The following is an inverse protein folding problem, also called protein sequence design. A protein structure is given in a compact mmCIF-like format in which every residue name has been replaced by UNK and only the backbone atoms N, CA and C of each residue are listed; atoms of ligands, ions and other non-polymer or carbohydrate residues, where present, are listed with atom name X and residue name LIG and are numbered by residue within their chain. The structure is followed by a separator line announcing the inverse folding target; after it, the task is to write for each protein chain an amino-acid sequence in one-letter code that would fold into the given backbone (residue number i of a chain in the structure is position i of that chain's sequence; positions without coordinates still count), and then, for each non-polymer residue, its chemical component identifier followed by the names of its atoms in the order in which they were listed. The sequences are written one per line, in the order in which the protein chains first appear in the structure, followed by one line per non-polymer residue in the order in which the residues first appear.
data_IF_706692323195
#
_entry.id   IF_706692323195
#
_cell.length_a   1.000
_cell.length_b   1.000
_cell.length_c   1.000
_cell.angle_alpha   90.00
_cell.angle_beta   90.00
_cell.angle_gamma   90.00
#
_symmetry.space_group_name_H-M   'P 1'
#
loop_
_entity.id
_entity.type
_entity.pdbx_description
1 polymer ?
#
# COMPACT_ATOMS: atom_id res chain seq x y z
N UNK A 1 -77.77 36.43 -13.51
CA UNK A 1 -77.41 35.25 -12.74
C UNK A 1 -76.79 34.07 -14.16
N UNK A 2 -75.89 34.03 -14.46
CA UNK A 2 -75.28 32.93 -15.55
C UNK A 2 -74.14 32.70 -15.31
N UNK A 3 -73.57 31.99 -14.34
CA UNK A 3 -72.47 31.24 -14.24
C UNK A 3 -72.96 29.54 -13.75
N UNK A 4 -72.69 28.89 -14.75
CA UNK A 4 -73.03 27.22 -14.02
C UNK A 4 -72.87 26.68 -15.80
N UNK A 5 -72.88 26.96 -17.26
CA UNK A 5 -72.70 26.71 -18.17
C UNK A 5 -71.58 26.22 -19.35
N UNK A 6 -70.69 26.57 -18.57
CA UNK A 6 -69.07 26.39 -19.51
C UNK A 6 -68.15 26.06 -18.51
N UNK A 7 -68.17 24.96 -17.97
CA UNK A 7 -67.20 23.77 -17.56
C UNK A 7 -67.83 23.18 -18.72
N UNK A 8 -66.81 22.23 -19.69
CA UNK A 8 -66.78 21.29 -20.59
C UNK A 8 -65.79 21.99 -21.89
N UNK A 9 -65.14 22.34 -22.30
CA UNK A 9 -64.59 22.25 -23.65
C UNK A 9 -63.16 23.21 -23.14
N UNK A 10 -62.44 23.32 -22.29
CA UNK A 10 -60.97 23.92 -22.28
C UNK A 10 -59.90 23.04 -21.14
N UNK A 11 -60.28 21.51 -20.87
CA UNK A 11 -59.66 20.88 -20.41
C UNK A 11 -59.47 19.43 -20.46
N UNK A 12 -59.37 19.64 -22.34
CA UNK A 12 -58.24 18.14 -22.59
C UNK A 12 -57.11 18.68 -23.30
N UNK A 13 -56.24 19.19 -23.43
CA UNK A 13 -55.12 19.45 -24.07
C UNK A 13 -54.19 20.19 -23.24
N UNK A 14 -54.18 20.09 -21.95
CA UNK A 14 -52.96 21.05 -21.16
C UNK A 14 -52.18 19.62 -20.27
N UNK A 15 -52.26 18.61 -20.95
CA UNK A 15 -51.84 17.26 -20.35
C UNK A 15 -50.30 17.03 -20.92
N UNK A 16 -49.50 17.38 -21.51
CA UNK A 16 -48.24 17.06 -22.29
C UNK A 16 -47.51 18.56 -22.21
N UNK A 17 -46.53 18.45 -20.76
CA UNK A 17 -45.35 19.59 -20.80
C UNK A 17 -44.72 19.56 -19.19
N UNK A 18 -44.73 18.90 -18.38
CA UNK A 18 -44.03 18.82 -17.13
C UNK A 18 -43.59 17.72 -16.12
N UNK A 19 -42.66 17.10 -17.38
CA UNK A 19 -41.43 16.27 -17.11
C UNK A 19 -40.24 17.12 -17.36
N UNK A 20 -39.02 16.73 -16.28
CA UNK A 20 -37.87 17.33 -16.37
C UNK A 20 -37.13 18.86 -16.10
N UNK A 21 -37.77 19.14 -15.07
CA UNK A 21 -36.82 20.19 -14.22
C UNK A 21 -36.65 19.79 -12.44
N UNK A 22 -36.49 18.20 -12.50
CA UNK A 22 -35.60 17.71 -11.49
C UNK A 22 -34.70 17.41 -11.86
N UNK A 23 -33.43 18.13 -11.80
CA UNK A 23 -32.12 17.80 -11.73
C UNK A 23 -31.68 16.86 -10.84
N UNK A 24 -31.23 16.19 -11.49
CA UNK A 24 -30.74 15.21 -11.08
C UNK A 24 -29.10 15.62 -11.04
N UNK A 25 -28.87 16.19 -10.09
CA UNK A 25 -27.33 15.93 -9.19
C UNK A 25 -26.71 14.90 -9.92
N UNK A 26 -26.48 14.72 -10.79
CA UNK A 26 -25.52 13.36 -11.66
C UNK A 26 -24.36 13.76 -10.80
N UNK A 27 -24.35 13.01 -9.87
CA UNK A 27 -22.17 12.46 -9.45
C UNK A 27 -21.89 12.02 -10.56
N UNK A 28 -21.33 13.28 -11.60
CA UNK A 28 -20.37 13.21 -12.60
C UNK A 28 -19.32 12.54 -11.39
N UNK A 29 -18.76 11.27 -11.17
CA UNK A 29 -17.77 11.05 -10.93
C UNK A 29 -16.29 11.39 -11.89
N UNK A 30 -15.48 12.19 -12.13
CA UNK A 30 -15.03 12.96 -13.18
C UNK A 30 -14.80 11.71 -13.95
N UNK A 31 -15.39 11.63 -15.29
CA UNK A 31 -15.12 10.80 -16.33
C UNK A 31 -13.44 10.54 -16.86
N UNK A 32 -13.44 8.94 -16.33
CA UNK A 32 -12.38 8.42 -16.80
C UNK A 32 -11.73 8.59 -18.23
N UNK A 33 -12.38 9.95 -18.92
CA UNK A 33 -12.16 9.82 -20.66
C UNK A 33 -11.28 10.29 -20.86
N UNK A 34 -10.37 10.94 -20.05
CA UNK A 34 -8.95 11.80 -20.63
C UNK A 34 -7.67 10.96 -19.92
N UNK A 35 -7.98 9.84 -20.08
CA UNK A 35 -6.75 8.80 -19.64
C UNK A 35 -5.59 9.25 -20.63
N UNK A 36 -4.71 9.98 -21.01
CA UNK A 36 -3.94 10.38 -22.00
C UNK A 36 -2.72 9.05 -21.65
N UNK A 37 -2.99 8.36 -23.38
CA UNK A 37 -2.53 7.53 -23.79
C UNK A 37 -0.71 7.55 -23.63
N UNK A 38 -0.10 8.12 -22.98
CA UNK A 38 1.49 8.01 -22.87
C UNK A 38 2.01 6.70 -22.03
N UNK A 39 2.09 5.52 -21.81
CA UNK A 39 2.42 4.30 -21.47
C UNK A 39 3.14 4.75 -20.22
N UNK A 40 3.78 5.79 -20.18
CA UNK A 40 4.85 6.84 -18.75
C UNK A 40 3.82 7.66 -18.28
N UNK A 41 4.83 7.19 -17.13
CA UNK A 41 3.70 8.96 -16.08
C UNK A 41 5.03 9.83 -16.47
N UNK A 42 4.60 11.24 -15.79
CA UNK A 42 6.06 12.01 -16.17
C UNK A 42 6.51 12.17 -15.02
N UNK A 43 8.01 12.98 -15.47
CA UNK A 43 9.21 12.49 -14.20
C UNK A 43 8.81 12.92 -13.00
N UNK A 44 8.17 14.28 -12.58
CA UNK A 44 7.79 14.08 -10.72
C UNK A 44 6.96 13.49 -10.36
N UNK A 45 5.84 12.76 -11.28
CA UNK A 45 5.00 12.17 -10.77
C UNK A 45 5.89 11.00 -10.43
N UNK A 46 6.82 10.24 -11.12
CA UNK A 46 7.45 8.84 -10.87
C UNK A 46 8.66 9.29 -9.41
N UNK A 47 9.18 10.70 -9.55
CA UNK A 47 9.96 11.26 -8.36
C UNK A 47 9.16 11.26 -6.94
N UNK A 48 8.13 11.67 -6.94
CA UNK A 48 6.94 11.46 -5.98
C UNK A 48 6.54 10.61 -5.43
N UNK A 49 6.90 9.53 -6.42
CA UNK A 49 6.54 7.84 -5.71
C UNK A 49 7.36 6.92 -5.16
N UNK A 50 8.52 7.62 -6.04
CA UNK A 50 9.95 7.13 -5.61
C UNK A 50 10.11 7.63 -3.80
N UNK A 51 9.98 9.15 -3.91
CA UNK A 51 9.92 9.54 -2.65
C UNK A 51 9.69 9.24 -1.09
N UNK A 52 8.02 8.82 -1.51
CA UNK A 52 7.06 8.48 -0.45
C UNK A 52 7.58 7.05 -0.50
N UNK A 53 7.75 6.16 -1.30
CA UNK A 53 8.55 4.46 -0.93
C UNK A 53 9.65 4.71 0.27
N UNK A 54 10.33 5.70 -0.30
CA UNK A 54 11.70 5.94 1.13
C UNK A 54 11.19 6.32 2.09
N UNK A 55 9.89 7.28 2.25
CA UNK A 55 9.19 7.91 3.33
C UNK A 55 8.49 6.54 4.56
N UNK A 56 7.90 5.65 3.83
CA UNK A 56 7.55 4.40 4.66
C UNK A 56 8.54 3.81 4.84
N UNK A 57 9.95 3.08 3.94
CA UNK A 57 10.89 2.67 4.34
C UNK A 57 11.64 3.13 5.95
N UNK A 58 11.76 4.34 5.69
CA UNK A 58 11.93 4.75 7.41
C UNK A 58 11.60 4.25 8.37
N UNK A 59 9.95 4.69 8.28
CA UNK A 59 8.92 4.58 9.08
C UNK A 59 9.19 2.78 9.72
N UNK A 60 9.29 1.85 8.83
CA UNK A 60 9.19 0.58 9.02
C UNK A 60 10.63 0.78 9.98
N UNK A 61 12.32 1.09 10.04
CA UNK A 61 12.93 0.93 10.97
C UNK A 61 12.54 1.39 12.29
N UNK A 62 11.82 2.69 12.11
CA UNK A 62 11.06 3.18 13.95
C UNK A 62 10.35 2.44 14.34
N UNK A 63 9.45 1.40 13.43
CA UNK A 63 8.26 0.18 14.05
C UNK A 63 9.36 -0.81 14.31
N UNK A 64 10.35 -1.28 14.26
CA UNK A 64 10.81 -2.17 14.05
C UNK A 64 11.76 -1.83 15.79
N UNK A 65 12.55 -0.45 15.32
CA UNK A 65 13.21 -0.50 16.69
C UNK A 65 12.05 -0.12 18.15
N UNK A 66 10.88 0.34 17.64
CA UNK A 66 9.69 0.71 18.41
C UNK A 66 9.29 -1.08 18.70
N UNK A 67 9.47 -1.81 18.68
CA UNK A 67 8.88 -3.54 18.83
C UNK A 67 9.95 -3.98 19.57
N UNK A 68 11.20 -3.60 19.30
CA UNK A 68 12.45 -3.72 19.99
C UNK A 68 12.51 -3.49 21.55
N UNK A 69 12.19 -2.28 21.61
CA UNK A 69 12.55 -1.78 22.68
C UNK A 69 10.98 -2.24 23.95
N UNK A 70 9.58 -2.55 23.17
CA UNK A 70 8.89 -2.83 24.00
C UNK A 70 8.72 -4.56 23.91
N UNK A 71 10.07 -5.21 23.39
CA UNK A 71 10.22 -6.48 23.64
C UNK A 71 11.06 -6.71 24.90
N UNK A 72 11.76 -5.45 24.98
CA UNK A 72 12.78 -5.47 26.44
C UNK A 72 12.29 -4.78 27.63
N UNK A 73 11.05 -4.38 27.70
CA UNK A 73 9.97 -4.45 28.80
C UNK A 73 8.85 -5.75 28.97
N UNK A 74 8.97 -6.34 28.16
CA UNK A 74 8.19 -7.72 28.49
C UNK A 74 6.77 -7.59 27.73
N UNK A 75 6.47 -5.95 26.88
CA UNK A 75 5.52 -5.62 26.36
C UNK A 75 5.40 -6.10 25.13
N UNK A 76 4.59 -7.25 24.94
CA UNK A 76 4.44 -8.25 23.63
C UNK A 76 3.58 -8.11 23.40
N UNK A 77 2.60 -7.79 23.30
CA UNK A 77 1.48 -7.25 22.28
C UNK A 77 1.67 -5.53 21.91
N UNK A 78 2.67 -4.77 22.61
CA UNK A 78 3.22 -3.81 21.79
C UNK A 78 4.29 -4.28 20.63
N UNK A 79 4.76 -4.76 21.30
CA UNK A 79 5.83 -5.67 20.32
C UNK A 79 5.52 -6.10 19.26
N UNK A 80 4.22 -6.76 19.16
CA UNK A 80 3.76 -7.84 17.68
C UNK A 80 2.83 -6.71 17.00
N UNK A 81 2.43 -5.55 17.76
CA UNK A 81 1.68 -4.77 16.89
C UNK A 81 2.58 -4.11 15.91
N UNK A 82 3.39 -3.18 16.70
CA UNK A 82 5.08 -2.82 16.07
C UNK A 82 5.39 -3.14 14.72
N UNK A 83 5.49 -4.77 14.74
CA UNK A 83 6.16 -5.63 14.60
C UNK A 83 4.91 -5.63 12.76
N UNK A 84 3.99 -5.59 13.17
CA UNK A 84 2.82 -5.81 12.23
C UNK A 84 2.85 -4.46 11.59
N UNK A 85 2.67 -3.59 11.99
CA UNK A 85 3.25 -1.97 11.41
C UNK A 85 4.21 -2.25 10.53
N UNK A 86 5.37 -2.37 10.92
CA UNK A 86 6.36 -2.38 9.94
C UNK A 86 6.20 -3.25 8.72
N UNK A 87 5.96 -4.60 8.84
CA UNK A 87 5.61 -5.09 7.87
C UNK A 87 4.33 -4.37 7.26
N UNK A 88 3.26 -3.89 7.22
CA UNK A 88 2.71 -2.99 6.54
C UNK A 88 3.23 -2.17 5.97
N UNK A 89 3.68 -1.00 6.20
CA UNK A 89 4.35 -0.23 5.95
C UNK A 89 5.04 -0.26 4.44
N UNK A 90 6.01 -1.25 4.63
CA UNK A 90 6.94 -1.85 4.20
C UNK A 90 6.28 -2.77 2.61
N UNK A 91 5.33 -3.08 3.00
CA UNK A 91 4.76 -3.79 1.50
C UNK A 91 3.12 -2.56 1.58
N UNK A 92 3.64 -1.19 1.73
CA UNK A 92 3.05 -0.34 0.97
C UNK A 92 3.74 0.20 0.37
N UNK A 93 5.38 0.96 0.87
CA UNK A 93 6.65 0.90 -0.01
C UNK A 93 6.91 0.04 -1.24
N UNK A 94 6.80 -1.55 -0.83
CA UNK A 94 6.83 -2.13 -2.46
C UNK A 94 5.88 -2.26 -3.08
N UNK A 95 4.67 -1.77 -2.96
CA UNK A 95 3.71 -1.34 -3.67
C UNK A 95 3.99 -0.17 -4.79
N UNK A 96 4.44 0.67 -3.90
CA UNK A 96 5.06 1.95 -4.51
C UNK A 96 6.25 1.33 -5.86
N UNK A 97 7.20 0.61 -4.99
CA UNK A 97 8.07 0.43 -6.39
C UNK A 97 7.63 -0.40 -6.96
N UNK A 98 6.51 -1.28 -7.00
CA UNK A 98 6.33 -2.00 -8.32
C UNK A 98 5.54 -0.75 -8.96
N UNK A 99 4.57 -0.24 -8.43
CA UNK A 99 3.75 0.97 -9.39
C UNK A 99 5.41 1.41 -10.11
N UNK A 100 6.24 2.09 -9.79
CA UNK A 100 7.05 2.67 -10.53
C UNK A 100 7.64 2.09 -11.53
N UNK A 101 7.91 -0.02 -10.73
CA UNK A 101 8.81 -0.43 -12.41
C UNK A 101 7.99 -0.52 -13.32
N UNK A 102 6.23 -0.38 -13.31
CA UNK A 102 5.52 -0.66 -14.52
C UNK A 102 4.86 0.86 -15.21
N UNK A 103 5.11 1.95 -14.39
CA UNK A 103 5.00 2.82 -14.98
C UNK A 103 5.89 3.79 -15.32
N UNK A 104 6.63 4.13 -15.26
CA UNK A 104 8.60 4.86 -14.44
C UNK A 104 9.20 4.33 -15.77
N UNK A 105 9.77 5.30 -16.62
CA UNK A 105 10.71 5.12 -17.69
C UNK A 105 12.19 5.15 -17.11
N UNK A 106 12.39 5.51 -16.05
CA UNK A 106 14.03 6.15 -15.43
C UNK A 106 14.67 4.59 -14.39
N UNK A 107 15.67 4.41 -14.88
CA UNK A 107 16.55 3.91 -13.95
C UNK A 107 17.08 5.01 -12.49
N UNK A 108 17.89 4.04 -11.62
CA UNK A 108 18.52 4.79 -10.59
C UNK A 108 18.13 6.07 -10.46
N UNK A 109 16.65 6.32 -9.97
CA UNK A 109 16.54 7.54 -9.06
C UNK A 109 16.82 8.17 -7.76
N UNK A 110 17.11 7.39 -6.58
CA UNK A 110 18.34 7.02 -5.52
C UNK A 110 19.63 7.24 -5.79
N UNK A 111 20.09 7.76 -4.66
CA UNK A 111 21.32 8.16 -4.38
C UNK A 111 21.79 7.06 -3.77
N UNK A 112 23.10 6.81 -4.61
CA UNK A 112 23.94 5.25 -4.41
C UNK A 112 23.73 5.26 -2.73
N UNK A 113 24.36 5.48 -1.94
CA UNK A 113 23.75 5.74 -0.42
C UNK A 113 22.15 5.08 0.16
N UNK A 114 21.38 5.91 -0.17
CA UNK A 114 19.98 5.09 -0.28
C UNK A 114 20.23 3.43 -1.13
N UNK A 115 20.47 3.34 -2.16
CA UNK A 115 20.83 1.95 -2.65
C UNK A 115 21.78 0.65 -1.80
N UNK A 116 22.74 0.97 -1.40
CA UNK A 116 23.42 0.71 -0.37
C UNK A 116 22.91 0.42 0.90
N UNK A 117 22.00 1.40 1.39
CA UNK A 117 21.07 0.64 2.55
C UNK A 117 20.34 -0.41 2.45
N UNK A 118 19.16 0.02 1.00
CA UNK A 118 17.99 -0.92 0.68
C UNK A 118 18.67 -2.40 0.41
N UNK A 119 19.55 -2.11 -0.22
CA UNK A 119 20.71 -3.66 -0.58
C UNK A 119 21.48 -3.91 1.04
N UNK A 120 21.66 -3.35 2.01
CA UNK A 120 22.10 -3.67 2.88
C UNK A 120 21.02 -4.46 3.88
N UNK A 121 19.99 -3.76 4.42
CA UNK A 121 18.57 -4.28 4.87
C UNK A 121 18.46 -5.56 4.31
N UNK A 122 18.21 -5.34 3.06
CA UNK A 122 17.98 -6.72 2.15
C UNK A 122 18.97 -8.63 2.16
N UNK A 123 19.67 -7.83 2.47
CA UNK A 123 20.91 -8.80 3.05
C UNK A 123 20.63 -9.05 4.51
N UNK A 124 20.84 -8.68 5.35
CA UNK A 124 20.51 -8.17 7.06
C UNK A 124 19.09 -9.71 7.35
N UNK A 125 18.33 -8.92 6.72
CA UNK A 125 16.79 -9.89 6.89
C UNK A 125 16.96 -11.04 6.15
N UNK A 126 17.69 -11.15 5.01
CA UNK A 126 18.08 -12.47 4.36
C UNK A 126 18.55 -13.35 6.08
N UNK A 127 20.00 -12.92 6.18
CA UNK A 127 20.26 -13.64 7.07
C UNK A 127 19.67 -13.94 8.44
N UNK A 128 18.90 -12.70 8.75
CA UNK A 128 18.37 -12.78 9.80
C UNK A 128 17.02 -14.65 9.64
N UNK A 129 16.65 -14.24 8.69
CA UNK A 129 15.78 -15.47 7.93
C UNK A 129 16.07 -16.64 8.13
N UNK A 130 17.06 -16.87 7.77
CA UNK A 130 18.17 -18.31 7.40
C UNK A 130 18.51 -18.51 8.69
N UNK A 131 18.85 -17.57 9.81
CA UNK A 131 19.12 -18.28 11.16
C UNK A 131 17.96 -18.68 12.33
N UNK A 132 17.16 -17.83 11.98
CA UNK A 132 15.41 -18.22 12.66
C UNK A 132 15.42 -19.67 12.05
N UNK A 133 15.22 -19.75 10.43
CA UNK A 133 14.93 -21.05 9.95
C UNK A 133 15.60 -22.53 10.97
N UNK A 134 16.67 -21.97 11.27
CA UNK A 134 17.81 -22.62 11.47
C UNK A 134 17.38 -23.40 13.24
N UNK A 135 17.01 -22.28 13.70
CA UNK A 135 16.35 -21.86 15.38
C UNK A 135 15.27 -23.48 15.46
N UNK A 136 14.47 -22.97 14.54
CA UNK A 136 13.11 -23.46 14.04
C UNK A 136 13.04 -24.94 14.28
N UNK A 137 14.25 -25.64 12.98
CA UNK A 137 14.34 -26.60 12.83
C UNK A 137 15.26 -27.12 13.89
N UNK A 138 15.77 -26.96 14.59
CA UNK A 138 16.36 -27.56 15.93
C UNK A 138 15.51 -27.47 17.03
N UNK A 139 14.38 -26.72 17.17
CA UNK A 139 13.53 -26.53 18.29
C UNK A 139 12.33 -27.58 18.17
N UNK A 140 12.05 -28.08 16.44
CA UNK A 140 11.10 -29.06 16.41
C UNK A 140 12.02 -30.63 16.40
N UNK A 141 13.27 -30.84 16.25
CA UNK A 141 13.90 -31.95 16.24
C UNK A 141 13.82 -32.35 18.20
N UNK A 142 13.77 -30.96 19.13
CA UNK A 142 13.66 -31.77 20.50
C UNK A 142 12.50 -31.53 21.00
N UNK A 143 11.46 -31.47 19.60
CA UNK A 143 9.81 -31.49 19.77
C UNK A 143 9.38 -29.80 20.97
N UNK A 144 9.73 -29.31 20.98
CA UNK A 144 9.77 -28.00 21.48
C UNK A 144 8.81 -26.53 20.53
N UNK A 145 7.65 -27.38 20.56
CA UNK A 145 6.62 -27.00 19.01
C UNK A 145 6.57 -25.61 19.49
N UNK A 146 6.47 -24.66 20.13
CA UNK A 146 6.48 -23.55 20.81
C UNK A 146 7.38 -22.75 20.06
N UNK A 147 8.94 -22.89 19.97
CA UNK A 147 9.93 -22.65 20.11
C UNK A 147 10.03 -22.29 18.40
N UNK A 148 9.58 -23.75 17.73
CA UNK A 148 9.20 -24.06 17.02
C UNK A 148 8.65 -23.11 15.88
N UNK A 149 7.19 -23.01 16.57
CA UNK A 149 6.76 -22.09 15.48
C UNK A 149 6.69 -20.54 15.99
N UNK A 150 7.21 -20.11 17.12
CA UNK A 150 7.84 -18.35 17.19
C UNK A 150 9.00 -18.64 15.92
N UNK A 151 9.92 -19.03 15.79
CA UNK A 151 10.94 -18.58 14.93
C UNK A 151 10.56 -18.77 13.64
N UNK A 152 9.53 -19.78 13.40
CA UNK A 152 9.14 -19.55 11.93
C UNK A 152 8.41 -18.93 11.47
N UNK A 153 7.91 -18.15 12.62
CA UNK A 153 6.71 -16.94 11.97
C UNK A 153 7.92 -15.85 12.02
N UNK A 154 9.03 -15.69 12.63
CA UNK A 154 9.98 -14.86 12.68
C UNK A 154 10.54 -15.32 11.15
N UNK A 155 10.95 -16.11 10.62
CA UNK A 155 11.91 -16.28 9.49
C UNK A 155 10.87 -16.15 8.18
N UNK A 156 9.50 -16.21 8.25
CA UNK A 156 8.70 -15.96 7.28
C UNK A 156 8.78 -14.41 7.32
N UNK A 157 8.76 -13.76 8.55
CA UNK A 157 8.51 -12.22 8.82
C UNK A 157 9.72 -11.19 8.10
N UNK A 158 11.14 -12.05 8.36
CA UNK A 158 12.42 -11.27 8.23
C UNK A 158 12.46 -11.05 6.75
N UNK A 159 12.15 -12.56 5.96
CA UNK A 159 12.22 -13.07 4.47
C UNK A 159 11.29 -12.15 3.83
N UNK A 160 9.90 -11.76 4.26
CA UNK A 160 8.86 -11.08 3.57
C UNK A 160 9.80 -9.42 3.66
N UNK A 161 10.32 -8.56 4.70
CA UNK A 161 11.20 -7.61 4.75
C UNK A 161 12.40 -7.83 4.04
N UNK A 162 13.10 -8.94 3.54
CA UNK A 162 14.27 -9.05 2.75
C UNK A 162 13.87 -8.61 0.98
N UNK A 163 12.75 -9.45 0.72
CA UNK A 163 12.16 -9.62 -0.66
C UNK A 163 11.68 -8.20 -1.07
N UNK A 164 10.76 -7.67 0.01
CA UNK A 164 10.15 -5.84 0.06
C UNK A 164 11.57 -4.85 -0.28
N UNK A 165 12.03 -4.81 0.57
CA UNK A 165 13.94 -4.29 0.24
C UNK A 165 14.54 -4.55 -1.22
N UNK A 166 14.59 -5.82 -1.33
CA UNK A 166 15.31 -6.16 -2.81
C UNK A 166 14.80 -5.40 -3.76
N UNK A 167 13.27 -5.32 -3.91
CA UNK A 167 12.15 -4.79 -4.61
C UNK A 167 12.55 -2.86 -4.87
N UNK A 168 12.58 -2.44 -3.91
CA UNK A 168 13.56 -1.07 -4.04
C UNK A 168 14.57 -1.34 -4.65
N UNK A 169 15.43 -1.73 -4.53
CA UNK A 169 16.48 -1.84 -4.94
C UNK A 169 16.49 -2.50 -6.78
N UNK A 170 15.42 -2.67 -6.82
CA UNK A 170 15.12 -3.10 -8.47
C UNK A 170 14.65 -2.09 -8.70
N UNK A 171 13.66 -1.14 -8.45
CA UNK A 171 12.69 -0.13 -8.77
C UNK A 171 14.07 0.96 -8.65
N UNK A 172 14.44 1.31 -8.20
CA UNK A 172 14.89 2.58 -7.92
C UNK A 172 16.69 2.80 -8.14
N UNK A 173 17.31 1.76 -8.09
CA UNK A 173 18.84 1.88 -8.00
C UNK A 173 19.60 0.94 -9.49
N UNK A 174 18.59 0.30 -9.99
CA UNK A 174 19.06 -0.38 -11.42
C UNK A 174 18.63 0.50 -12.09
#
# INVERSE_FOLDING_TARGET
MSRIKSIVHEMKYGLLLIIATLGIASCTSPEVSELKTSAAWDQASCNELAAASGLYLIDVGEFIAKSEAAREKGETEIADKQAAGALSLSDIATNHAETFIAYCAEDGVWKEEDCNNVSGASQFFTKLSYDYIQKSGAAGKEGDLKTEYEYGAATAYASKLAANYATHYKAYCN
#
